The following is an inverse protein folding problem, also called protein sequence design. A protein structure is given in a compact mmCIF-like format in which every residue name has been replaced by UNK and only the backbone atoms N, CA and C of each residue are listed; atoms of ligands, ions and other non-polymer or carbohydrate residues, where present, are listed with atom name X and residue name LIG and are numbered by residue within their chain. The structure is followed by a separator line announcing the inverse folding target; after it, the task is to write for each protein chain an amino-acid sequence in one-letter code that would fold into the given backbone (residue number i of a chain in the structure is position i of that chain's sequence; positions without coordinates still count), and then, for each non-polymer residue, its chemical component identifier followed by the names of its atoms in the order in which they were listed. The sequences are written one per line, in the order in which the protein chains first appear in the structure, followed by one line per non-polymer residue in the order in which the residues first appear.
data_IF_929195410854
#
_entry.id   IF_929195410854
#
_cell.length_a   1.000
_cell.length_b   1.000
_cell.length_c   1.000
_cell.angle_alpha   90.00
_cell.angle_beta   90.00
_cell.angle_gamma   90.00
#
_symmetry.space_group_name_H-M   'P 1'
#
loop_
_entity.id
_entity.type
_entity.pdbx_description
1 polymer ?
#
# COMPACT_ATOMS: atom_id res chain seq x y z
N UNK A 1 1.69 -11.19 1.78
CA UNK A 1 2.93 -10.89 1.58
C UNK A 1 3.21 -9.18 2.95
N UNK A 2 2.80 -7.99 2.20
CA UNK A 2 2.90 -7.21 3.15
C UNK A 2 2.24 -7.23 5.03
N UNK A 3 1.43 -7.78 4.72
CA UNK A 3 1.08 -8.23 6.45
C UNK A 3 1.84 -9.16 6.67
N UNK A 4 2.41 -10.15 6.21
CA UNK A 4 3.65 -11.42 6.16
C UNK A 4 4.41 -10.65 6.99
N UNK A 5 5.00 -9.79 6.08
CA UNK A 5 5.97 -8.90 7.08
C UNK A 5 6.05 -8.24 8.09
N UNK A 6 4.40 -7.31 8.84
CA UNK A 6 4.54 -6.95 9.42
C UNK A 6 4.53 -8.06 10.95
N UNK A 7 4.01 -9.29 10.55
CA UNK A 7 4.06 -10.42 11.36
C UNK A 7 5.14 -11.17 11.85
N UNK A 8 5.84 -11.17 10.59
CA UNK A 8 7.40 -11.64 11.20
C UNK A 8 8.29 -10.84 11.55
N UNK A 9 8.42 -9.83 10.90
CA UNK A 9 9.75 -8.91 11.07
C UNK A 9 9.10 -7.53 12.01
N UNK A 10 8.25 -6.46 11.55
CA UNK A 10 7.52 -5.63 12.36
C UNK A 10 8.24 -4.86 13.93
N UNK A 11 7.81 -6.70 14.86
CA UNK A 11 7.50 -6.22 16.16
C UNK A 11 6.15 -4.96 16.67
N UNK A 12 5.49 -4.40 15.53
CA UNK A 12 3.95 -3.83 15.68
C UNK A 12 3.18 -4.54 16.34
N UNK A 13 2.36 -3.58 17.30
CA UNK A 13 1.56 -3.87 18.02
C UNK A 13 0.13 -4.00 17.34
N UNK A 14 0.30 -2.95 15.77
CA UNK A 14 -0.93 -2.48 15.29
C UNK A 14 -0.73 -2.86 13.83
N UNK A 15 -1.23 -2.41 12.75
CA UNK A 15 -1.22 -2.41 12.13
C UNK A 15 -2.85 -2.04 11.08
N UNK A 16 -2.50 -1.27 10.29
CA UNK A 16 -3.72 -0.70 9.21
C UNK A 16 -3.68 -0.97 7.94
N UNK A 17 -5.03 -1.02 7.21
CA UNK A 17 -4.72 -1.94 5.83
C UNK A 17 -6.04 -0.91 5.43
N UNK A 18 -5.41 0.12 4.23
CA UNK A 18 -6.70 0.73 3.53
C UNK A 18 -6.86 0.63 2.55
N UNK A 19 -7.79 0.30 1.78
CA UNK A 19 -7.98 -0.28 0.12
C UNK A 19 -9.05 1.10 -0.62
N UNK A 20 -8.62 1.40 -1.71
CA UNK A 20 -9.49 2.46 -2.40
C UNK A 20 -9.48 2.22 -3.44
N UNK A 21 -10.61 2.00 -4.36
CA UNK A 21 -11.16 1.73 -5.90
C UNK A 21 -12.17 2.78 -6.52
N UNK A 22 -11.08 3.72 -7.52
CA UNK A 22 -11.78 4.81 -8.07
C UNK A 22 -11.41 5.15 -9.20
N UNK A 23 -11.83 6.13 -10.03
CA UNK A 23 -11.68 6.53 -11.28
C UNK A 23 -10.17 6.72 -11.88
N UNK A 24 -9.57 6.28 -11.02
CA UNK A 24 -7.67 6.24 -10.78
C UNK A 24 -7.43 4.89 -11.02
N UNK A 25 -7.96 4.22 -10.44
CA UNK A 25 -7.08 2.61 -10.03
C UNK A 25 -7.40 2.54 -8.89
N UNK A 26 -6.25 1.07 -8.34
CA UNK A 26 -7.19 0.67 -7.25
C UNK A 26 -5.34 1.05 -6.40
N UNK A 27 -6.17 1.58 -5.04
CA UNK A 27 -4.78 1.99 -3.64
C UNK A 27 -4.66 1.28 -3.00
N UNK A 28 -3.94 0.81 -2.52
CA UNK A 28 -3.56 -0.08 -1.43
C UNK A 28 -2.32 0.31 -0.44
N UNK A 29 -2.88 0.75 0.94
CA UNK A 29 -1.74 1.49 1.49
C UNK A 29 -1.65 0.26 2.80
N UNK A 30 -0.64 -0.21 3.19
CA UNK A 30 -0.54 -0.85 4.42
C UNK A 30 0.41 -0.46 5.28
N UNK A 31 -0.28 0.25 6.68
CA UNK A 31 1.02 0.90 7.66
C UNK A 31 1.32 -0.10 8.94
N UNK A 32 2.10 -0.06 9.79
CA UNK A 32 2.12 -0.88 11.10
C UNK A 32 3.25 0.31 11.58
N UNK A 33 3.27 0.35 13.11
CA UNK A 33 3.82 0.78 14.17
C UNK A 33 5.31 0.31 14.30
N UNK A 34 5.61 -0.79 14.09
CA UNK A 34 6.82 -1.94 13.99
C UNK A 34 8.17 -0.87 14.21
N UNK A 35 9.29 -1.83 14.50
CA UNK A 35 10.74 -1.11 14.81
C UNK A 35 11.10 -0.23 13.15
N UNK A 36 10.21 -0.54 12.21
CA UNK A 36 10.56 -0.82 10.87
C UNK A 36 12.23 -1.26 10.13
N UNK A 37 12.57 -0.40 9.12
CA UNK A 37 13.80 -1.54 8.80
C UNK A 37 14.35 -0.16 7.86
N UNK A 38 15.87 -0.41 7.75
CA UNK A 38 16.23 0.31 5.81
C UNK A 38 16.09 -0.42 4.54
N UNK A 39 15.46 0.36 3.94
CA UNK A 39 15.03 -0.24 2.55
C UNK A 39 16.15 -0.01 1.78
N UNK A 40 17.31 1.24 1.98
CA UNK A 40 18.64 0.99 1.55
C UNK A 40 19.29 0.28 1.41
N UNK A 41 19.64 -0.59 2.64
CA UNK A 41 20.38 -1.42 3.10
C UNK A 41 19.52 -2.74 2.96
N UNK A 42 17.98 -2.72 2.50
CA UNK A 42 17.43 -4.15 2.02
C UNK A 42 17.97 -4.08 0.55
N UNK A 43 17.37 -2.99 -0.14
CA UNK A 43 18.40 -3.07 -1.93
C UNK A 43 18.44 -4.36 -2.45
N UNK A 44 18.95 -5.02 -3.00
CA UNK A 44 19.08 -6.13 -3.24
C UNK A 44 18.52 -7.78 -2.45
N UNK A 45 19.11 -7.37 -1.39
CA UNK A 45 18.29 -8.39 0.01
C UNK A 45 16.78 -8.11 0.23
N UNK A 46 16.43 -7.48 -0.37
CA UNK A 46 14.58 -7.02 0.05
C UNK A 46 14.36 -8.74 0.03
N UNK A 47 13.73 -9.20 1.12
CA UNK A 47 12.82 -10.60 1.08
C UNK A 47 11.94 -10.75 0.13
N UNK A 48 11.94 -11.98 -0.59
CA UNK A 48 11.34 -12.17 -1.71
C UNK A 48 9.73 -12.00 -1.92
N UNK A 49 9.51 -11.68 -0.83
CA UNK A 49 7.84 -11.05 -0.62
C UNK A 49 8.04 -9.62 -1.44
N UNK A 50 8.90 -8.54 -0.73
CA UNK A 50 8.61 -7.34 -1.02
C UNK A 50 8.94 -6.73 -2.91
N UNK A 51 10.36 -8.23 -3.30
CA UNK A 51 10.22 -8.10 -4.63
C UNK A 51 8.98 -8.66 -5.63
N UNK A 52 8.46 -9.69 -5.06
CA UNK A 52 6.90 -9.99 -5.41
C UNK A 52 6.49 -9.40 -5.85
N UNK A 53 5.72 -8.25 -4.69
CA UNK A 53 4.96 -7.39 -4.61
C UNK A 53 5.37 -6.21 -5.62
N UNK A 54 6.56 -5.40 -5.46
CA UNK A 54 6.61 -4.68 -6.68
C UNK A 54 6.99 -4.94 -8.32
N UNK A 55 7.25 -6.08 -8.09
CA UNK A 55 7.45 -6.87 -9.59
C UNK A 55 5.38 -7.43 -10.27
N UNK A 56 4.72 -7.59 -9.14
CA UNK A 56 3.64 -7.46 -9.58
C UNK A 56 2.93 -6.23 -9.89
N UNK A 57 3.20 -5.12 -9.12
CA UNK A 57 2.64 -3.60 -9.27
C UNK A 57 3.18 -3.38 -10.65
N UNK A 58 4.33 -3.29 -10.89
CA UNK A 58 4.87 -2.58 -12.45
C UNK A 58 4.41 -3.56 -13.44
N UNK A 59 4.09 -4.70 -12.88
CA UNK A 59 3.76 -5.75 -14.09
C UNK A 59 2.13 -5.36 -14.53
N UNK A 60 1.25 -4.80 -13.56
CA UNK A 60 0.47 -3.83 -13.82
C UNK A 60 0.11 -2.68 -14.17
N UNK A 61 1.32 -1.76 -14.52
CA UNK A 61 1.47 -0.57 -15.02
C UNK A 61 1.13 0.02 -13.75
N UNK A 62 1.63 -0.22 -12.50
CA UNK A 62 1.09 0.42 -11.31
C UNK A 62 2.57 0.92 -10.48
N UNK A 63 2.46 1.26 -10.02
CA UNK A 63 3.23 2.46 -8.67
C UNK A 63 3.31 1.82 -7.29
N UNK A 64 4.52 1.19 -6.89
CA UNK A 64 5.18 0.78 -5.76
C UNK A 64 6.40 1.68 -4.75
N UNK A 65 5.57 1.88 -3.73
CA UNK A 65 6.51 2.23 -2.60
C UNK A 65 7.03 2.27 -1.37
N UNK A 66 7.48 1.84 -0.61
CA UNK A 66 7.64 1.78 0.47
C UNK A 66 8.62 2.62 1.27
N UNK A 67 8.18 3.15 2.54
CA UNK A 67 8.41 3.68 3.71
C UNK A 67 8.62 3.47 4.62
N UNK A 68 10.49 3.28 5.68
CA UNK A 68 10.10 2.92 6.49
C UNK A 68 11.15 3.39 7.63
N UNK A 69 11.01 3.71 8.30
CA UNK A 69 11.68 4.69 9.55
C UNK A 69 11.56 3.94 11.04
N UNK A 70 12.52 4.08 12.55
CA UNK A 70 12.46 3.92 13.33
C UNK A 70 11.01 3.95 14.33
N UNK A 71 10.07 4.39 13.84
CA UNK A 71 8.31 4.43 14.11
C UNK A 71 7.11 3.45 13.24
N UNK A 72 7.76 2.62 11.99
CA UNK A 72 7.28 1.94 11.50
C UNK A 72 7.42 1.64 9.89
N UNK A 73 6.24 1.09 9.48
CA UNK A 73 6.65 1.06 7.87
C UNK A 73 5.39 1.36 7.24
N UNK A 74 5.24 2.14 5.99
CA UNK A 74 4.38 2.27 5.01
C UNK A 74 4.76 1.81 3.91
N UNK A 75 3.43 1.03 3.19
CA UNK A 75 3.95 0.16 2.18
C UNK A 75 2.84 0.95 1.42
N UNK A 76 2.84 1.59 0.24
CA UNK A 76 1.77 1.82 -0.71
C UNK A 76 1.64 1.66 -2.44
N UNK A 77 0.90 1.06 -2.87
CA UNK A 77 0.21 0.45 -4.14
C UNK A 77 -0.38 1.08 -4.96
N UNK A 78 -0.21 1.47 -5.94
CA UNK A 78 -1.10 1.92 -6.96
C UNK A 78 -1.15 1.76 -8.32
N UNK A 79 -2.31 0.99 -8.77
CA UNK A 79 -2.76 -0.07 -9.70
C UNK A 79 -4.02 0.56 -10.68
N UNK A 80 -3.45 1.18 -11.59
CA UNK A 80 -4.66 1.72 -12.55
C UNK A 80 -5.44 0.81 -13.19
N UNK A 81 -6.47 1.11 -13.13
CA UNK A 81 -7.79 0.18 -13.53
C UNK A 81 -8.61 0.63 -14.54
N UNK A 82 -8.17 0.10 -15.87
CA UNK A 82 -8.82 0.36 -17.21
C UNK A 82 -10.57 0.42 -16.78
N UNK A 83 -11.12 1.56 -17.07
CA UNK A 83 -12.37 1.35 -16.87
C UNK A 83 -12.93 1.14 -18.17
N UNK A 84 -12.69 0.07 -18.65
CA UNK A 84 -12.88 -0.67 -20.31
C UNK A 84 -12.60 -2.04 -20.51
N UNK A 85 -11.42 -2.26 -19.41
CA UNK A 85 -10.61 -3.69 -19.49
C UNK A 85 -12.07 -4.71 -19.35
N UNK A 86 -12.78 -5.48 -20.01
CA UNK A 86 -13.62 -6.50 -19.70
C UNK A 86 -12.47 -7.78 -19.29
N UNK A 87 -13.03 -8.04 -17.77
CA UNK A 87 -12.89 -9.52 -17.31
C UNK A 87 -12.68 -9.72 -15.68
N UNK A 88 -13.03 -8.30 -14.85
CA UNK A 88 -13.58 -9.06 -13.32
C UNK A 88 -15.24 -9.28 -13.11
N UNK A 89 -15.60 -10.69 -13.25
CA UNK A 89 -16.83 -11.29 -12.45
C UNK A 89 -16.53 -10.57 -10.91
N UNK A 90 -16.53 -9.65 -10.61
CA UNK A 90 -16.99 -9.41 -8.76
C UNK A 90 -18.08 -8.90 -9.08
N UNK A 91 -19.24 -9.39 -8.32
CA UNK A 91 -20.54 -8.92 -7.71
C UNK A 91 -20.45 -8.25 -6.62
N UNK A 92 -19.19 -7.19 -6.54
CA UNK A 92 -19.00 -6.84 -4.89
C UNK A 92 -20.12 -5.66 -5.10
N UNK A 93 -21.05 -5.76 -4.50
CA UNK A 93 -21.92 -5.02 -4.00
C UNK A 93 -21.47 -4.09 -2.87
N UNK A 94 -21.29 -2.42 -3.52
CA UNK A 94 -20.90 -1.21 -2.27
C UNK A 94 -21.86 -2.01 -1.18
N UNK A 95 -21.14 -2.97 0.00
CA UNK A 95 -22.00 -3.31 0.72
C UNK A 95 -21.38 -2.40 2.06
N UNK A 96 -21.72 -1.67 3.25
CA UNK A 96 -21.37 -1.09 4.65
C UNK A 96 -19.92 -0.83 4.59
N UNK A 97 -19.55 0.26 4.15
CA UNK A 97 -18.44 0.60 5.29
C UNK A 97 -17.93 2.32 5.10
N UNK A 98 -19.32 3.23 5.06
CA UNK A 98 -19.72 4.49 5.34
C UNK A 98 -19.40 4.40 7.07
N UNK A 99 -18.07 5.70 6.80
CA UNK A 99 -17.84 6.14 8.43
C UNK A 99 -17.07 5.01 9.31
N UNK A 100 -15.34 5.22 9.09
CA UNK A 100 -14.44 5.55 10.32
C UNK A 100 -12.88 6.25 9.84
N UNK A 101 -13.26 6.78 8.28
CA UNK A 101 -11.71 7.28 7.75
C UNK A 101 -11.99 8.83 8.90
N UNK A 102 -12.87 9.42 9.15
CA UNK A 102 -12.98 10.50 9.74
C UNK A 102 -11.74 10.43 11.45
N UNK A 103 -11.88 9.11 11.94
CA UNK A 103 -11.42 9.55 13.25
C UNK A 103 -9.86 9.24 13.25
N UNK A 104 -9.51 8.54 12.29
CA UNK A 104 -7.58 8.52 11.95
C UNK A 104 -7.13 9.43 11.47
N UNK A 105 -7.37 10.56 11.28
CA UNK A 105 -6.66 11.85 10.80
C UNK A 105 -6.30 11.57 9.58
N UNK A 106 -6.36 10.67 8.76
CA UNK A 106 -6.47 10.67 7.28
C UNK A 106 -7.16 11.48 6.65
N UNK A 107 -7.43 12.48 6.54
CA UNK A 107 -7.91 13.87 5.23
C UNK A 107 -8.61 12.29 4.33
N UNK A 108 -9.83 12.93 4.14
CA UNK A 108 -10.63 12.03 2.77
C UNK A 108 -9.87 12.58 1.56
N UNK A 109 -8.58 13.21 1.40
CA UNK A 109 -7.67 13.64 0.21
C UNK A 109 -6.36 13.05 1.21
N UNK A 110 -5.59 12.08 1.15
CA UNK A 110 -4.39 11.54 1.29
C UNK A 110 -3.72 12.46 0.25
N UNK A 111 -2.53 12.49 0.80
CA UNK A 111 -1.54 12.79 -0.27
C UNK A 111 -2.11 11.82 -1.56
N UNK A 112 -1.80 12.42 -2.92
CA UNK A 112 -1.83 11.58 -3.92
C UNK A 112 -0.53 10.88 -4.06
N UNK A 113 -0.95 9.88 -4.33
CA UNK A 113 0.47 8.44 -4.70
C UNK A 113 1.60 9.24 -5.77
N UNK A 114 0.94 10.68 -6.06
CA UNK A 114 1.62 11.04 -7.40
C UNK A 114 2.86 11.96 -5.89
N UNK A 115 1.91 12.55 -5.37
CA UNK A 115 2.65 13.95 -4.43
C UNK A 115 3.79 12.82 -3.20
N UNK A 116 3.32 11.55 -3.48
CA UNK A 116 4.32 10.72 -2.34
C UNK A 116 5.53 10.02 -3.15
N UNK A 117 5.62 10.12 -4.67
CA UNK A 117 5.90 9.38 -5.41
C UNK A 117 7.42 10.92 -5.56
N UNK A 118 7.05 12.00 -5.51
CA UNK A 118 7.82 13.17 -5.94
C UNK A 118 9.30 13.43 -4.77
N UNK A 119 8.76 12.75 -3.64
CA UNK A 119 10.21 12.85 -2.16
C UNK A 119 11.27 11.43 -2.52
N UNK A 120 11.09 10.81 -3.79
CA UNK A 120 12.73 10.37 -3.68
C UNK A 120 13.43 10.64 -4.87
N UNK A 121 14.19 11.58 -4.59
CA UNK A 121 15.23 12.00 -4.91
C UNK A 121 16.66 12.34 -4.08
#
# INVERSE_FOLDING_TARGET
EALTNVMKHSKASRADVAVRVGTRGLELLVSDNGVGFDPAAAGRHAGAGMRSMRARTERLGGTFSVRSTGEGTVLAVHIPLDAGGTGLPLDLQPGGAKDRVSDLGIAAGGPDPADLAVQAE
#
